data_IF_708540188859
#
_entry.id   IF_708540188859
#
_cell.length_a   1.000
_cell.length_b   1.000
_cell.length_c   1.000
_cell.angle_alpha   90.00
_cell.angle_beta   90.00
_cell.angle_gamma   90.00
#
_symmetry.space_group_name_H-M   'P 1'
#
loop_
_entity.id
_entity.type
_entity.pdbx_description
1 polymer ?
#
# COMPACT_ATOMS: atom_id res chain seq x y z
N UNK A 1 80.66 4.54 -30.57
CA UNK A 1 80.54 2.57 -30.71
C UNK A 1 78.65 2.57 -30.95
N UNK A 2 78.45 2.07 -31.89
CA UNK A 2 77.20 2.39 -32.65
C UNK A 2 76.12 1.60 -31.61
N UNK A 3 74.79 2.38 -32.20
CA UNK A 3 73.58 1.12 -31.55
C UNK A 3 73.20 0.86 -32.58
N UNK A 4 73.31 -0.80 -32.45
CA UNK A 4 72.74 -1.27 -34.23
C UNK A 4 71.48 -1.17 -33.87
N UNK A 5 70.76 -1.22 -34.92
CA UNK A 5 69.07 -1.31 -35.08
C UNK A 5 68.42 -2.49 -34.92
N UNK A 6 67.52 -2.27 -34.10
CA UNK A 6 67.13 -3.88 -33.70
C UNK A 6 66.32 -4.33 -34.85
N UNK A 7 66.73 -5.98 -35.43
CA UNK A 7 65.88 -6.86 -36.14
C UNK A 7 64.67 -6.48 -36.38
N UNK A 8 63.34 -6.65 -37.65
CA UNK A 8 62.57 -6.60 -37.72
C UNK A 8 61.93 -7.05 -36.61
N UNK A 9 62.16 -8.52 -36.45
CA UNK A 9 61.53 -9.45 -34.95
C UNK A 9 61.78 -8.96 -33.76
N UNK A 10 62.70 -8.68 -33.15
CA UNK A 10 62.93 -7.64 -31.84
C UNK A 10 61.73 -6.47 -31.86
N UNK A 11 61.69 -5.58 -32.67
CA UNK A 11 59.97 -4.42 -32.73
C UNK A 11 59.13 -5.64 -32.77
N UNK A 12 58.96 -6.42 -33.22
CA UNK A 12 57.30 -7.51 -32.95
C UNK A 12 56.97 -7.63 -31.86
N UNK A 13 57.98 -8.25 -31.19
CA UNK A 13 58.15 -8.92 -29.56
C UNK A 13 58.11 -7.23 -28.52
N UNK A 14 58.66 -6.42 -28.89
CA UNK A 14 58.53 -4.98 -27.55
C UNK A 14 56.95 -4.74 -28.20
N UNK A 15 56.60 -5.08 -29.45
CA UNK A 15 55.29 -3.86 -29.56
C UNK A 15 53.61 -4.73 -29.00
N UNK A 16 54.45 -6.34 -28.71
CA UNK A 16 53.62 -6.92 -28.39
C UNK A 16 53.70 -7.28 -26.86
N UNK A 17 54.86 -6.91 -26.13
CA UNK A 17 54.98 -7.05 -25.18
C UNK A 17 54.35 -6.17 -24.25
N UNK A 18 54.53 -4.74 -25.03
CA UNK A 18 53.46 -3.39 -24.79
C UNK A 18 52.13 -3.83 -24.95
N UNK A 19 51.34 -4.36 -25.82
CA UNK A 19 50.36 -4.55 -26.19
C UNK A 19 49.89 -5.15 -25.16
N UNK A 20 50.13 -6.41 -24.76
CA UNK A 20 49.90 -7.10 -23.17
C UNK A 20 49.43 -6.45 -21.62
N UNK A 21 50.93 -5.56 -21.95
CA UNK A 21 50.69 -4.65 -20.19
C UNK A 21 49.88 -3.48 -20.69
N UNK A 22 49.62 -3.00 -21.76
CA UNK A 22 48.54 -2.16 -22.14
C UNK A 22 46.63 -3.04 -21.34
N UNK A 23 46.71 -3.89 -22.36
CA UNK A 23 45.67 -4.93 -21.94
C UNK A 23 45.39 -5.84 -20.39
N UNK A 24 46.54 -5.92 -19.89
CA UNK A 24 46.74 -6.31 -18.28
C UNK A 24 45.83 -4.98 -17.28
N UNK A 25 46.56 -3.64 -18.00
CA UNK A 25 46.59 -2.31 -17.08
C UNK A 25 45.25 -2.05 -17.48
N UNK A 26 44.35 -2.22 -18.47
CA UNK A 26 43.72 -2.09 -18.67
C UNK A 26 41.98 -2.69 -18.01
N UNK A 27 42.63 -4.12 -17.96
CA UNK A 27 41.69 -4.72 -17.10
C UNK A 27 41.65 -4.91 -15.32
N UNK A 28 42.95 -4.71 -15.60
CA UNK A 28 43.15 -4.16 -13.89
C UNK A 28 42.11 -2.64 -13.51
N UNK A 29 42.17 -1.57 -14.04
CA UNK A 29 41.59 -0.42 -14.36
C UNK A 29 39.72 -0.76 -14.62
N UNK A 30 39.26 -1.72 -15.01
CA UNK A 30 38.58 -2.33 -15.14
C UNK A 30 37.66 -3.01 -13.97
N UNK A 31 38.38 -3.50 -13.70
CA UNK A 31 38.05 -4.36 -11.88
C UNK A 31 37.96 -3.05 -11.03
N UNK A 32 38.65 -2.06 -10.70
CA UNK A 32 38.68 -1.16 -10.01
C UNK A 32 37.26 0.02 -10.40
N UNK A 33 36.78 0.08 -11.28
CA UNK A 33 35.67 0.51 -11.89
C UNK A 33 34.40 -0.12 -11.15
N UNK A 34 34.60 -1.63 -11.88
CA UNK A 34 33.58 -2.69 -11.30
C UNK A 34 33.18 -2.18 -9.58
N UNK A 35 34.60 -2.45 -8.67
CA UNK A 35 34.38 -2.54 -7.48
C UNK A 35 33.56 -1.38 -6.92
N UNK A 36 33.93 0.29 -7.32
CA UNK A 36 33.80 1.28 -7.06
C UNK A 36 32.04 1.42 -7.57
N UNK A 37 32.11 0.63 -8.60
CA UNK A 37 30.27 0.80 -8.80
C UNK A 37 29.42 -0.37 -7.87
N UNK A 38 29.75 -1.34 -7.08
CA UNK A 38 29.47 -2.14 -6.32
C UNK A 38 29.15 -1.99 -5.09
N UNK A 39 30.52 -1.37 -4.51
CA UNK A 39 30.34 0.14 -3.39
C UNK A 39 29.11 1.00 -2.80
N UNK A 40 29.07 1.56 -4.56
CA UNK A 40 28.01 2.72 -4.83
C UNK A 40 26.57 2.40 -4.74
N UNK A 41 26.63 0.90 -5.22
CA UNK A 41 25.07 0.28 -5.35
C UNK A 41 24.66 -0.29 -4.10
N UNK A 42 25.70 -0.61 -3.14
CA UNK A 42 25.21 -1.19 -1.40
C UNK A 42 24.89 0.30 -0.84
N UNK A 43 26.00 1.56 -1.24
CA UNK A 43 25.36 2.48 -0.59
C UNK A 43 24.06 2.60 -0.82
N UNK A 44 23.97 2.63 -2.54
CA UNK A 44 22.44 3.07 -2.62
C UNK A 44 20.89 2.20 -2.38
N UNK A 45 21.63 1.05 -2.13
CA UNK A 45 20.75 0.08 -1.44
C UNK A 45 20.09 0.32 0.04
N UNK A 46 21.24 0.49 0.79
CA UNK A 46 20.74 1.12 2.37
C UNK A 46 20.21 2.56 2.50
N UNK A 47 20.13 3.35 1.78
CA UNK A 47 19.83 4.52 1.43
C UNK A 47 18.40 4.54 1.16
N UNK A 48 17.94 3.66 0.57
CA UNK A 48 16.88 3.21 0.10
C UNK A 48 15.48 2.55 0.89
N UNK A 49 16.45 2.00 1.90
CA UNK A 49 15.61 1.44 2.94
C UNK A 49 15.70 2.01 4.22
N UNK A 50 16.38 2.67 4.34
CA UNK A 50 15.98 4.04 5.20
C UNK A 50 14.99 4.98 4.84
N UNK A 51 14.62 5.26 3.41
CA UNK A 51 13.69 6.07 2.68
C UNK A 51 12.56 5.62 3.03
N UNK A 52 12.70 3.91 3.24
CA UNK A 52 11.12 3.08 3.33
C UNK A 52 10.60 3.35 4.81
N UNK A 53 11.71 3.06 5.37
CA UNK A 53 11.07 3.10 6.90
C UNK A 53 10.91 4.60 6.88
N UNK A 54 11.35 5.61 6.89
CA UNK A 54 11.01 6.96 7.19
C UNK A 54 9.93 7.41 6.69
N UNK A 55 9.38 6.99 5.48
CA UNK A 55 8.16 6.96 4.75
C UNK A 55 6.52 6.59 5.52
N UNK A 56 7.04 5.42 5.66
CA UNK A 56 6.37 4.67 6.61
C UNK A 56 5.67 4.86 8.00
N UNK A 57 6.85 5.57 9.00
CA UNK A 57 6.90 6.11 10.17
C UNK A 57 6.21 7.16 9.81
N UNK A 58 6.66 8.05 9.06
CA UNK A 58 5.68 9.74 8.75
C UNK A 58 4.14 9.45 8.25
N UNK A 59 3.82 8.44 7.49
CA UNK A 59 2.53 7.77 7.21
C UNK A 59 1.66 7.27 8.67
N UNK A 60 2.22 6.34 9.46
CA UNK A 60 1.53 6.43 10.60
C UNK A 60 1.36 7.31 11.31
N UNK A 61 2.28 8.43 11.26
CA UNK A 61 2.23 9.74 12.43
C UNK A 61 1.19 10.59 11.69
N UNK A 62 0.83 10.64 10.11
CA UNK A 62 0.26 11.22 9.54
C UNK A 62 -1.45 10.69 9.79
N UNK A 63 -1.73 9.31 9.52
CA UNK A 63 -2.64 8.85 10.04
C UNK A 63 -3.19 9.07 11.48
N UNK A 64 -2.14 9.12 12.45
CA UNK A 64 -2.97 9.81 13.82
C UNK A 64 -3.14 10.88 13.88
N UNK A 65 -2.52 12.05 13.41
CA UNK A 65 -2.43 13.23 13.57
C UNK A 65 -4.13 13.41 13.30
N UNK A 66 -4.68 13.17 11.95
CA UNK A 66 -5.76 12.86 11.42
C UNK A 66 -6.59 12.31 12.42
N UNK A 67 -6.66 11.61 12.83
CA UNK A 67 -7.70 10.57 13.94
C UNK A 67 -7.62 11.83 14.83
N UNK A 68 -6.49 12.38 15.21
CA UNK A 68 -7.08 12.95 16.74
C UNK A 68 -7.44 14.52 16.08
N UNK A 69 -6.95 15.06 14.90
CA UNK A 69 -7.31 16.31 15.16
C UNK A 69 -9.46 15.89 14.34
N UNK A 70 -9.59 15.30 13.78
CA UNK A 70 -10.85 14.56 13.71
C UNK A 70 -11.82 14.69 14.97
N UNK A 71 -11.49 13.84 15.57
CA UNK A 71 -11.39 13.87 17.49
C UNK A 71 -12.03 15.30 17.87
N UNK A 72 -10.66 15.75 18.15
CA UNK A 72 -10.67 17.39 18.43
C UNK A 72 -11.70 18.09 17.77
N UNK A 73 -11.91 17.94 16.26
CA UNK A 73 -13.23 18.80 15.43
C UNK A 73 -14.52 18.39 16.14
N UNK A 74 -14.71 16.87 15.92
CA UNK A 74 -15.93 17.20 16.43
C UNK A 74 -16.46 16.99 17.46
N UNK A 75 -15.36 17.04 18.57
CA UNK A 75 -15.26 17.36 20.03
C UNK A 75 -16.02 18.96 20.34
N UNK A 76 -15.32 19.94 19.54
CA UNK A 76 -15.11 21.46 19.15
C UNK A 76 -16.44 21.81 18.68
N UNK A 77 -17.12 21.20 17.78
CA UNK A 77 -18.35 21.07 16.83
C UNK A 77 -19.55 20.94 17.77
N UNK A 78 -19.53 20.38 19.00
CA UNK A 78 -20.12 19.78 19.92
C UNK A 78 -20.23 20.53 21.03
N UNK A 79 -19.00 20.90 21.47
CA UNK A 79 -18.52 22.39 22.58
C UNK A 79 -19.38 23.56 22.09
N UNK A 80 -20.29 23.92 23.28
CA UNK A 80 -21.45 25.19 23.20
C UNK A 80 -22.70 25.04 21.72
N UNK A 81 -22.66 23.90 21.22
CA UNK A 81 -23.79 24.11 20.06
C UNK A 81 -24.44 22.73 20.37
N UNK A 82 -25.79 22.81 21.45
CA UNK A 82 -26.48 21.87 21.45
C UNK A 82 -27.63 21.37 20.73
N UNK A 83 -27.00 22.17 19.61
CA UNK A 83 -28.23 21.85 17.73
C UNK A 83 -27.30 21.24 16.84
N UNK A 84 -26.23 21.03 17.08
CA UNK A 84 -25.43 19.71 16.17
C UNK A 84 -25.22 18.65 16.75
N UNK A 85 -26.14 17.41 16.54
CA UNK A 85 -26.14 16.47 16.69
C UNK A 85 -24.61 15.32 16.72
N UNK A 86 -24.88 14.67 18.04
CA UNK A 86 -23.24 13.74 18.10
C UNK A 86 -23.62 12.56 17.12
N UNK A 87 -23.58 12.31 15.84
CA UNK A 87 -23.62 11.79 14.83
C UNK A 87 -22.90 9.98 14.97
N UNK A 88 -21.86 10.49 16.45
CA UNK A 88 -21.20 9.34 16.83
C UNK A 88 -22.03 8.55 17.79
N UNK A 89 -23.03 9.11 17.95
CA UNK A 89 -24.07 8.24 19.24
C UNK A 89 -24.49 7.12 17.93
N UNK A 90 -24.68 5.48 18.42
CA UNK A 90 -25.70 4.67 17.95
C UNK A 90 -27.30 4.94 18.15
N UNK A 91 -27.35 5.55 19.17
CA UNK A 91 -28.72 5.37 19.72
C UNK A 91 -29.47 7.11 19.89
N UNK A 92 -28.35 7.50 19.09
CA UNK A 92 -29.37 9.17 18.41
C UNK A 92 -30.68 8.95 17.62
N UNK A 93 -31.90 9.30 17.75
CA UNK A 93 -32.89 9.61 16.87
C UNK A 93 -33.40 8.66 16.14
N UNK A 94 -32.12 9.27 15.15
CA UNK A 94 -32.59 9.52 13.46
C UNK A 94 -32.10 7.55 13.15
N UNK A 95 -30.58 7.76 13.86
CA UNK A 95 -30.10 6.17 13.56
C UNK A 95 -31.05 4.93 14.47
N UNK A 96 -31.65 5.36 15.65
CA UNK A 96 -32.67 4.85 15.82
C UNK A 96 -34.05 4.44 15.39
N UNK A 97 -34.70 4.91 14.46
CA UNK A 97 -35.58 5.01 13.50
C UNK A 97 -35.19 4.21 12.18
N UNK A 98 -34.15 4.57 11.59
CA UNK A 98 -33.65 3.23 11.14
C UNK A 98 -33.50 1.62 11.29
N UNK A 99 -32.73 1.97 12.82
CA UNK A 99 -32.38 0.57 13.17
C UNK A 99 -34.05 -0.30 13.50
N UNK A 100 -35.00 0.36 13.80
CA UNK A 100 -36.38 0.03 13.87
C UNK A 100 -37.19 -0.50 12.77
N UNK A 101 -37.02 0.59 11.78
CA UNK A 101 -37.11 0.40 10.19
C UNK A 101 -36.49 -1.04 9.94
N UNK A 102 -35.61 -0.74 9.69
CA UNK A 102 -34.18 -2.23 9.17
C UNK A 102 -34.98 -3.68 9.94
N UNK A 103 -35.61 -3.50 11.35
CA UNK A 103 -35.69 -4.84 11.93
C UNK A 103 -37.00 -5.41 11.10
N UNK A 104 -38.17 -4.41 11.14
CA UNK A 104 -39.42 -4.63 10.58
C UNK A 104 -39.28 -5.15 9.15
N UNK A 105 -38.42 -4.67 8.29
CA UNK A 105 -37.96 -4.81 7.19
C UNK A 105 -37.40 -6.12 6.91
N UNK A 106 -36.32 -6.45 7.17
CA UNK A 106 -35.70 -7.93 7.61
C UNK A 106 -36.48 -8.84 8.52
N UNK A 107 -37.32 -8.82 9.40
CA UNK A 107 -38.40 -9.71 9.38
C UNK A 107 -39.36 -9.88 8.54
N UNK A 108 -39.75 -9.04 8.32
CA UNK A 108 -40.83 -9.49 6.83
C UNK A 108 -40.17 -10.17 6.07
N UNK A 109 -38.79 -9.79 5.40
CA UNK A 109 -37.66 -10.74 4.13
C UNK A 109 -38.32 -11.77 4.84
N UNK A 110 -37.65 -11.82 5.77
CA UNK A 110 -37.05 -14.06 6.72
C UNK A 110 -38.45 -14.27 6.55
N UNK A 111 -39.35 -13.40 7.08
CA UNK A 111 -41.11 -14.31 7.34
C UNK A 111 -41.18 -14.86 6.14
N UNK A 112 -41.02 -13.95 4.76
CA UNK A 112 -41.76 -14.03 3.38
C UNK A 112 -40.65 -15.26 2.77
N UNK A 113 -39.25 -15.64 3.13
CA UNK A 113 -38.12 -16.15 3.08
C UNK A 113 -38.47 -17.28 3.33
N UNK A 114 -39.54 -17.77 4.42
CA UNK A 114 -39.25 -18.88 4.98
C UNK A 114 -41.15 -19.58 4.39
N UNK A 115 -41.69 -18.60 4.30
CA UNK A 115 -43.38 -18.89 3.70
C UNK A 115 -42.85 -19.93 2.58
N UNK A 116 -42.36 -18.82 1.53
CA UNK A 116 -41.16 -19.36 -0.22
C UNK A 116 -41.11 -20.63 0.18
N UNK A 117 -39.69 -20.76 0.55
CA UNK A 117 -38.61 -21.70 0.63
C UNK A 117 -39.19 -22.90 1.33
N UNK A 118 -39.73 -22.85 2.73
CA UNK A 118 -39.74 -23.75 3.34
C UNK A 118 -40.88 -24.40 3.92
N UNK A 119 -41.94 -23.64 3.38
CA UNK A 119 -43.23 -23.59 3.63
C UNK A 119 -43.84 -23.93 2.32
N UNK A 120 -43.20 -24.22 1.19
CA UNK A 120 -43.39 -24.12 -0.02
C UNK A 120 -44.74 -23.47 -0.53
N UNK A 121 -45.21 -22.61 0.24
CA UNK A 121 -46.63 -21.44 -0.27
C UNK A 121 -45.71 -20.59 -1.60
N UNK A 122 -46.63 -20.50 -2.39
CA UNK A 122 -46.64 -19.30 -3.93
C UNK A 122 -46.39 -18.58 -3.05
N UNK A 123 -45.88 -17.49 -3.74
CA UNK A 123 -45.65 -15.79 -3.33
C UNK A 123 -47.03 -14.86 -3.08
N UNK A 124 -48.49 -15.11 -3.56
CA UNK A 124 -49.06 -15.06 -3.31
C UNK A 124 -50.07 -15.36 -2.40
N UNK A 125 -50.10 -16.57 -2.17
CA UNK A 125 -50.13 -17.34 -0.77
C UNK A 125 -49.44 -16.61 0.45
N UNK A 126 -47.98 -16.89 0.26
CA UNK A 126 -47.28 -16.34 1.78
C UNK A 126 -48.13 -14.60 1.82
N UNK A 127 -47.35 -13.78 0.99
CA UNK A 127 -48.48 -12.17 1.15
C UNK A 127 -49.79 -12.17 1.88
N UNK A 128 -50.67 -13.09 1.23
CA UNK A 128 -51.59 -13.56 2.10
C UNK A 128 -52.17 -13.38 3.87
N UNK A 129 -50.62 -14.23 3.84
CA UNK A 129 -50.74 -15.11 5.48
C UNK A 129 -49.96 -13.98 5.92
N UNK A 130 -48.88 -13.35 5.12
CA UNK A 130 -48.62 -11.99 6.40
C UNK A 130 -49.57 -11.02 6.38
N UNK A 131 -50.25 -10.58 5.58
CA UNK A 131 -51.33 -9.58 5.70
C UNK A 131 -52.30 -9.49 6.84
N UNK A 132 -52.62 -10.82 6.61
CA UNK A 132 -53.60 -11.57 8.13
C UNK A 132 -52.94 -10.85 9.44
N UNK A 133 -51.25 -10.97 9.75
CA UNK A 133 -50.74 -10.69 10.61
C UNK A 133 -50.67 -9.18 10.86
N UNK A 134 -50.97 -8.11 9.97
CA UNK A 134 -51.17 -7.27 10.28
C UNK A 134 -52.20 -6.44 10.52
N UNK A 135 -53.70 -7.18 9.75
CA UNK A 135 -54.50 -6.74 9.93
C UNK A 135 -55.46 -7.75 10.91
#
# INVERSE_FOLDING_TARGET
MGCCPLNGYGRIYEEEREHLIRKSSAESNLYVKLHDQEVKLTQYKSKVAEYETLVEDLKTEKQNLVIRLSQISSVKLIDGNPNVADLSDPNRPDKLLVQFSELYDNQWTDSFQVLCKSLDHSEDEAIQVLLKIVL
#
